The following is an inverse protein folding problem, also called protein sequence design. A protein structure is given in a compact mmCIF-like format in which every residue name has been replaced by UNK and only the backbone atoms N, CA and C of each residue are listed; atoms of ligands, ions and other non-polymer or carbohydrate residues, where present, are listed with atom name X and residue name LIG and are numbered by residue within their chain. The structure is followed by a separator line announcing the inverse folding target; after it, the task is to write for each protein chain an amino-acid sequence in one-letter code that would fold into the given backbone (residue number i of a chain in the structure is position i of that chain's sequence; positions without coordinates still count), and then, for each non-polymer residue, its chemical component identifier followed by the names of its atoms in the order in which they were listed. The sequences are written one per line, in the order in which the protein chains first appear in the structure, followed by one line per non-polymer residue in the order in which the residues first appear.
data_IF_815013074626
#
_entry.id   IF_815013074626
#
_cell.length_a   1.000
_cell.length_b   1.000
_cell.length_c   1.000
_cell.angle_alpha   90.00
_cell.angle_beta   90.00
_cell.angle_gamma   90.00
#
_symmetry.space_group_name_H-M   'P 1'
#
loop_
_entity.id
_entity.type
_entity.pdbx_description
1 polymer ?
#
# COMPACT_ATOMS: atom_id res chain seq x y z
N UNK A 1 -10.91 7.02 5.54
CA UNK A 1 -10.45 5.67 5.50
C UNK A 1 -12.10 5.58 4.07
N UNK A 2 -11.83 4.67 3.45
CA UNK A 2 -13.20 4.12 2.50
C UNK A 2 -12.73 2.79 2.31
N UNK A 3 -14.06 2.12 2.98
CA UNK A 3 -14.45 0.52 2.53
C UNK A 3 -15.86 0.30 2.33
N UNK A 4 -15.60 -0.36 1.16
CA UNK A 4 -16.88 -0.85 0.92
C UNK A 4 -16.75 -2.52 1.20
N UNK A 5 -18.48 -2.66 1.34
CA UNK A 5 -18.76 -4.02 2.21
C UNK A 5 -19.95 -4.79 2.40
N UNK A 6 -19.83 -5.93 2.41
CA UNK A 6 -20.72 -6.93 2.63
C UNK A 6 -20.95 -7.39 4.18
N UNK A 7 -20.17 -6.33 5.11
CA UNK A 7 -20.10 -6.55 6.71
C UNK A 7 -18.81 -6.68 6.94
N UNK A 8 -17.90 -7.45 6.15
CA UNK A 8 -16.66 -7.97 6.58
C UNK A 8 -15.87 -6.68 7.16
N UNK A 9 -15.39 -7.43 7.77
CA UNK A 9 -13.85 -6.29 7.67
C UNK A 9 -12.82 -6.09 6.63
N UNK A 10 -12.88 -4.75 6.20
CA UNK A 10 -12.35 -4.79 5.08
C UNK A 10 -10.19 -3.84 5.27
N UNK A 11 -10.44 -3.21 6.43
CA UNK A 11 -9.27 -2.69 6.88
C UNK A 11 -9.10 -3.19 8.11
N UNK A 12 -7.74 -3.88 8.10
CA UNK A 12 -7.53 -4.05 9.46
C UNK A 12 -5.79 -3.72 9.90
N UNK A 13 -5.96 -2.99 11.19
CA UNK A 13 -4.74 -1.99 11.54
C UNK A 13 -4.36 -2.21 13.04
N UNK A 14 -2.93 -2.67 13.29
CA UNK A 14 -2.58 -3.47 14.24
C UNK A 14 -2.44 -2.56 16.05
N UNK A 15 -1.58 -2.85 16.52
CA UNK A 15 -1.44 -1.91 17.76
C UNK A 15 0.06 -1.12 17.39
N UNK A 16 0.08 0.20 18.02
CA UNK A 16 0.77 0.85 18.11
C UNK A 16 1.43 2.03 17.05
N UNK A 17 0.37 1.76 16.31
CA UNK A 17 0.61 2.48 14.42
C UNK A 17 0.24 3.80 14.88
N UNK A 18 0.71 4.63 13.94
CA UNK A 18 0.52 6.18 14.24
C UNK A 18 0.60 6.51 12.17
N UNK A 19 -0.50 7.04 12.16
CA UNK A 19 -1.06 7.75 10.65
C UNK A 19 -1.12 9.04 10.97
N UNK A 20 -0.09 9.50 9.62
CA UNK A 20 -0.36 11.11 9.37
C UNK A 20 -1.63 11.75 8.96
N UNK A 21 -1.78 12.77 9.18
CA UNK A 21 -3.00 13.16 8.81
C UNK A 21 -3.37 13.29 7.10
N UNK A 22 -4.50 13.64 6.87
CA UNK A 22 -5.16 13.33 5.54
C UNK A 22 -4.23 12.09 4.57
N UNK A 23 -4.09 11.04 5.00
CA UNK A 23 -4.10 9.84 4.76
C UNK A 23 -5.46 9.43 3.65
N UNK A 24 -4.81 8.96 2.87
CA UNK A 24 -6.45 8.19 2.22
C UNK A 24 -6.65 6.84 2.39
N UNK A 25 -7.36 5.91 2.43
CA UNK A 25 -6.94 4.18 2.73
C UNK A 25 -8.12 3.71 2.38
N UNK A 26 -8.25 2.96 1.24
CA UNK A 26 -9.39 2.87 0.51
C UNK A 26 -9.56 1.35 0.36
N UNK A 27 -10.34 0.02 0.87
CA UNK A 27 -10.41 -1.02 0.50
C UNK A 27 -11.64 -1.69 -0.30
N UNK A 28 -11.34 -1.97 -1.07
CA UNK A 28 -12.20 -2.45 -1.89
C UNK A 28 -12.74 -3.94 -1.83
N UNK A 29 -10.92 -4.78 -1.45
CA UNK A 29 -10.67 -6.07 -1.32
C UNK A 29 -10.09 -6.09 0.02
N UNK A 30 -9.05 -5.94 0.36
CA UNK A 30 -8.84 -6.05 1.97
C UNK A 30 -7.26 -5.25 1.97
N UNK A 31 -7.20 -4.48 3.02
CA UNK A 31 -6.18 -4.02 3.63
C UNK A 31 -5.55 -3.85 4.92
N UNK A 32 -4.32 -4.70 5.73
CA UNK A 32 -3.97 -4.76 6.41
C UNK A 32 -2.74 -4.27 6.74
N UNK A 33 -2.88 -3.64 7.67
CA UNK A 33 -1.62 -3.31 8.22
C UNK A 33 -0.95 -3.72 9.83
N UNK A 34 0.35 -4.01 10.03
CA UNK A 34 0.92 -4.61 11.29
C UNK A 34 0.80 -3.60 12.28
N UNK A 35 1.69 -4.71 13.02
CA UNK A 35 2.20 -3.70 14.25
C UNK A 35 3.03 -2.71 14.25
N UNK A 36 3.06 -1.49 15.21
CA UNK A 36 4.34 -0.89 14.85
C UNK A 36 4.13 0.01 13.71
N UNK A 37 3.79 0.24 12.74
CA UNK A 37 3.43 1.02 11.62
C UNK A 37 3.53 2.18 11.85
N UNK A 38 4.79 3.04 11.27
CA UNK A 38 4.52 4.38 11.03
C UNK A 38 4.26 5.06 9.64
N UNK A 39 3.29 5.47 9.59
CA UNK A 39 2.68 6.46 8.35
C UNK A 39 2.80 7.77 8.13
N UNK A 40 3.31 8.26 7.34
CA UNK A 40 2.99 9.41 7.43
C UNK A 40 2.33 10.61 6.77
N UNK A 41 1.85 11.82 6.41
CA UNK A 41 1.03 12.54 5.85
C UNK A 41 0.44 12.20 4.17
N UNK A 42 -0.35 12.50 4.07
CA UNK A 42 -0.76 12.28 2.48
C UNK A 42 -0.16 11.35 1.56
N UNK A 43 -0.19 10.14 2.22
CA UNK A 43 0.02 8.59 2.07
C UNK A 43 -1.23 8.51 1.52
N UNK A 44 -1.44 7.48 0.70
CA UNK A 44 -2.49 6.66 -0.14
C UNK A 44 -2.51 5.08 -0.25
N UNK A 45 -3.10 4.14 0.35
CA UNK A 45 -3.30 3.02 0.08
C UNK A 45 -4.30 2.21 -0.39
N UNK A 46 -4.38 2.16 -1.74
CA UNK A 46 -6.35 1.74 -2.47
C UNK A 46 -5.57 0.43 -3.04
N UNK A 47 -6.27 -0.17 -2.66
CA UNK A 47 -6.22 -1.38 -3.12
C UNK A 47 -7.02 -2.13 -4.70
N UNK A 48 -7.76 -0.72 -5.02
CA UNK A 48 -9.35 -0.61 -6.41
C UNK A 48 -8.86 0.50 -7.35
N UNK A 49 -9.14 -0.15 -8.29
CA UNK A 49 -9.22 1.11 -9.65
C UNK A 49 -10.41 0.72 -10.24
N UNK A 50 -10.79 2.29 -11.00
CA UNK A 50 -11.86 2.31 -12.11
C UNK A 50 -11.94 1.76 -13.33
N UNK A 51 -11.46 0.52 -13.20
CA UNK A 51 -11.55 -0.83 -14.21
C UNK A 51 -10.13 -1.53 -14.65
N UNK A 52 -10.08 -1.91 -15.65
CA UNK A 52 -9.62 -2.92 -16.39
C UNK A 52 -8.72 -1.56 -17.64
N UNK A 53 -7.45 -1.88 -18.21
CA UNK A 53 -7.24 -0.67 -19.07
C UNK A 53 -7.29 -1.42 -20.71
N UNK A 54 -7.50 -2.43 -20.66
CA UNK A 54 -7.90 -3.09 -21.74
C UNK A 54 -8.57 -2.21 -22.99
N UNK A 55 -9.04 -2.25 -24.54
CA UNK A 55 -9.16 -1.19 -25.26
C UNK A 55 -10.84 -1.03 -25.01
N UNK A 56 -11.69 -2.12 -24.50
CA UNK A 56 -13.44 -2.28 -24.60
C UNK A 56 -13.75 -1.53 -23.51
N UNK A 57 -12.81 -1.61 -21.85
CA UNK A 57 -13.11 -0.96 -20.84
C UNK A 57 -12.64 0.58 -21.13
N UNK A 58 -11.57 0.65 -21.69
CA UNK A 58 -11.51 2.34 -21.93
C UNK A 58 -12.35 3.01 -22.63
N UNK A 59 -13.11 2.13 -23.77
CA UNK A 59 -14.00 3.31 -24.63
C UNK A 59 -15.28 3.67 -23.61
N UNK A 60 -15.32 3.29 -22.49
CA UNK A 60 -16.43 3.42 -21.21
C UNK A 60 -15.76 4.87 -20.63
N UNK A 61 -16.98 5.67 -20.27
CA UNK A 61 -16.71 6.80 -19.44
C UNK A 61 -16.05 6.05 -17.61
N UNK A 62 -15.06 6.84 -17.33
CA UNK A 62 -13.95 5.99 -15.84
C UNK A 62 -15.34 5.45 -14.47
N UNK A 63 -16.56 6.61 -15.04
CA UNK A 63 -17.35 6.12 -13.71
C UNK A 63 -18.46 5.22 -13.86
N UNK A 64 -17.55 4.47 -15.19
CA UNK A 64 -19.51 3.37 -15.31
C UNK A 64 -18.33 2.53 -15.51
N UNK A 65 -16.91 2.27 -15.25
CA UNK A 65 -15.91 1.20 -15.21
C UNK A 65 -16.42 0.32 -13.63
N UNK A 66 -16.46 -1.02 -13.81
CA UNK A 66 -16.26 -1.74 -12.98
C UNK A 66 -15.04 -1.39 -11.76
N UNK A 67 -15.43 -1.30 -10.67
CA UNK A 67 -14.47 -1.35 -9.52
C UNK A 67 -13.57 -2.70 -9.51
N UNK A 68 -12.16 -3.06 -9.76
CA UNK A 68 -11.26 -4.11 -9.96
C UNK A 68 -10.27 -4.04 -8.78
N UNK A 69 -10.06 -4.87 -8.28
CA UNK A 69 -8.52 -4.88 -7.37
C UNK A 69 -7.69 -6.22 -7.80
N UNK A 70 -6.13 -5.91 -8.27
CA UNK A 70 -5.18 -7.10 -8.16
C UNK A 70 -5.18 -7.49 -6.84
N UNK A 71 -5.75 -7.92 -5.65
CA UNK A 71 -5.78 -8.03 -4.60
C UNK A 71 -5.35 -7.20 -3.47
N UNK A 72 -5.59 -7.97 -2.05
CA UNK A 72 -5.38 -6.96 -0.78
C UNK A 72 -3.80 -6.62 -0.70
N UNK A 73 -4.33 -5.18 -0.10
CA UNK A 73 -2.67 -5.08 0.50
C UNK A 73 -1.83 -5.34 1.82
N UNK A 74 -1.11 -5.81 2.18
CA UNK A 74 -0.46 -6.02 3.34
C UNK A 74 0.47 -5.52 3.61
N UNK A 75 0.24 -4.61 4.81
CA UNK A 75 1.90 -4.43 5.19
C UNK A 75 2.23 -5.28 6.74
N UNK A 76 3.21 -5.54 6.77
CA UNK A 76 4.05 -6.21 8.15
C UNK A 76 3.78 -5.07 9.15
N UNK A 77 4.77 -5.74 10.04
CA UNK A 77 5.31 -5.68 11.38
C UNK A 77 6.55 -4.20 11.45
N UNK A 78 6.60 -2.97 11.71
CA UNK A 78 7.76 -2.35 12.24
C UNK A 78 8.06 -1.56 11.09
N UNK A 79 7.11 -1.26 10.02
CA UNK A 79 7.16 -0.55 8.59
C UNK A 79 6.92 0.91 8.98
N UNK A 80 7.85 1.49 8.12
CA UNK A 80 7.88 2.64 7.93
C UNK A 80 7.54 3.47 6.77
N UNK A 81 6.30 4.39 5.96
CA UNK A 81 5.92 4.33 4.83
C UNK A 81 6.12 6.36 5.29
N UNK A 82 7.04 6.86 4.46
CA UNK A 82 7.08 8.17 4.78
C UNK A 82 5.98 8.99 3.85
N UNK A 83 6.16 10.53 3.88
CA UNK A 83 5.27 11.29 3.48
C UNK A 83 4.82 11.23 1.68
N UNK A 84 3.82 11.18 1.10
CA UNK A 84 3.06 11.11 0.01
C UNK A 84 3.65 9.94 -0.77
N UNK A 85 3.43 8.69 0.21
CA UNK A 85 3.41 7.76 -0.41
C UNK A 85 2.63 7.10 -1.11
N UNK A 86 2.40 5.98 -2.38
CA UNK A 86 0.87 5.95 -2.94
C UNK A 86 1.39 4.33 -2.31
N UNK A 87 0.70 3.58 -2.38
CA UNK A 87 0.70 1.94 -2.05
C UNK A 87 -0.36 1.02 -2.80
N UNK A 88 -0.12 0.40 -3.85
CA UNK A 88 -1.05 -0.49 -5.27
C UNK A 88 -1.38 -1.45 -4.86
N UNK A 89 -2.96 -2.01 -5.13
CA UNK A 89 -3.54 -2.85 -5.35
C UNK A 89 -2.79 -4.46 -5.41
N UNK A 90 -2.55 -5.51 -4.41
CA UNK A 90 -1.72 -6.22 -4.57
C UNK A 90 -0.11 -6.77 -3.67
N UNK A 91 -0.07 -5.38 -3.36
CA UNK A 91 1.62 -5.35 -2.81
C UNK A 91 1.51 -5.87 -1.44
N UNK A 92 2.54 -6.42 -0.79
CA UNK A 92 2.98 -6.48 0.08
C UNK A 92 4.53 -6.40 0.53
N UNK A 93 4.18 -5.76 1.67
CA UNK A 93 5.62 -5.06 2.29
C UNK A 93 5.74 -5.77 3.66
N UNK A 94 7.17 -6.02 3.50
CA UNK A 94 7.69 -7.21 4.20
C UNK A 94 8.21 -6.35 5.68
N UNK A 95 7.95 -7.28 6.95
CA UNK A 95 8.35 -6.60 8.08
C UNK A 95 9.80 -5.77 7.79
N UNK A 96 10.05 -4.46 8.82
CA UNK A 96 10.93 -3.90 9.47
C UNK A 96 11.63 -3.00 7.75
N UNK A 97 10.80 -3.06 7.25
CA UNK A 97 11.33 -1.54 5.49
C UNK A 97 10.98 -0.16 6.00
N UNK A 98 11.62 0.50 5.28
CA UNK A 98 10.95 1.54 4.77
C UNK A 98 10.72 2.21 3.51
N UNK A 99 9.62 2.68 3.06
CA UNK A 99 9.38 2.93 2.03
C UNK A 99 9.57 5.04 1.98
N UNK A 100 10.61 5.09 1.55
CA UNK A 100 10.71 6.71 1.09
C UNK A 100 9.53 7.59 0.83
N UNK A 101 9.68 8.93 1.18
CA UNK A 101 8.91 9.43 0.62
C UNK A 101 8.81 10.00 -1.16
N UNK A 102 7.50 9.91 -1.46
CA UNK A 102 7.25 10.36 -2.74
C UNK A 102 6.76 8.78 -3.57
N UNK A 103 7.73 8.28 -2.79
CA UNK A 103 7.22 6.19 -3.58
C UNK A 103 6.59 5.99 -3.83
N UNK A 104 5.91 5.44 -5.20
CA UNK A 104 4.68 4.73 -5.53
C UNK A 104 5.32 3.07 -5.71
N UNK A 105 4.58 2.53 -5.03
CA UNK A 105 4.88 0.95 -4.71
C UNK A 105 3.80 -0.11 -5.44
N UNK A 106 4.57 -0.42 -6.69
CA UNK A 106 3.60 -1.17 -7.46
C UNK A 106 4.15 -2.69 -7.05
N UNK A 107 5.16 -3.08 -6.38
CA UNK A 107 5.46 -4.51 -6.28
C UNK A 107 5.95 -4.48 -5.04
N UNK A 108 6.16 -6.20 -4.68
CA UNK A 108 5.96 -6.84 -3.38
C UNK A 108 7.33 -5.74 -2.81
N UNK A 109 7.51 -5.81 -1.42
CA UNK A 109 8.72 -5.24 -0.84
C UNK A 109 9.16 -6.59 0.25
N UNK A 110 10.08 -6.72 -0.04
CA UNK A 110 11.15 -7.89 0.88
C UNK A 110 11.22 -7.61 2.12
N UNK A 111 11.23 -7.90 3.14
CA UNK A 111 11.59 -7.74 4.47
C UNK A 111 12.54 -7.60 4.91
N UNK A 112 13.00 -5.59 5.70
CA UNK A 112 14.41 -5.63 5.74
C UNK A 112 14.97 -4.98 4.63
N UNK A 113 14.13 -4.06 4.02
CA UNK A 113 14.29 -3.19 2.69
C UNK A 113 13.86 -2.10 2.65
N UNK A 114 14.51 -0.89 1.96
CA UNK A 114 14.46 0.20 1.58
C UNK A 114 14.10 0.24 0.29
N UNK A 115 13.05 0.78 -0.12
CA UNK A 115 12.50 1.58 -1.45
C UNK A 115 12.11 2.71 -1.36
N UNK A 116 12.42 3.45 -2.64
CA UNK A 116 12.43 4.49 -3.65
C UNK A 116 11.98 4.86 -4.37
N UNK A 117 11.31 5.52 -5.01
CA UNK A 117 11.30 6.55 -6.45
C UNK A 117 9.61 6.05 -6.73
N UNK A 118 9.60 6.10 -8.19
CA UNK A 118 8.22 5.98 -9.30
C UNK A 118 8.74 5.12 -10.59
N UNK A 119 8.32 4.29 -10.52
CA UNK A 119 8.07 2.96 -9.65
C UNK A 119 9.38 2.77 -9.10
N UNK A 120 8.96 2.56 -7.50
CA UNK A 120 9.22 2.40 -6.39
C UNK A 120 10.36 1.09 -6.57
N UNK A 121 12.04 0.82 -6.41
CA UNK A 121 12.63 -0.26 -6.90
C UNK A 121 13.32 -0.29 -5.06
N UNK A 122 13.92 -1.44 -4.72
CA UNK A 122 14.35 -2.02 -3.62
C UNK A 122 15.75 -1.03 -3.59
N UNK A 123 16.38 0.04 -2.78
CA UNK A 123 17.59 0.61 -3.23
C UNK A 123 18.87 -0.03 -2.08
N UNK A 124 18.35 -0.61 -1.45
CA UNK A 124 18.85 -0.98 0.02
C UNK A 124 18.28 -2.50 0.40
N UNK A 125 18.92 -3.57 0.67
CA UNK A 125 18.06 -4.67 1.26
C UNK A 125 19.31 -5.18 2.78
N UNK A 126 19.26 -5.49 4.04
CA UNK A 126 19.62 -6.27 4.97
C UNK A 126 19.17 -7.32 5.21
N UNK A 127 20.19 -8.26 5.25
CA UNK A 127 20.16 -9.42 5.83
C UNK A 127 20.57 -9.36 7.64
N UNK A 128 20.18 -10.87 7.69
CA UNK A 128 19.93 -10.87 9.39
C UNK A 128 21.14 -10.61 10.39
N UNK A 129 22.21 -11.59 9.30
CA UNK A 129 23.91 -11.22 9.79
C UNK A 129 24.63 -10.01 9.08
N UNK A 130 23.88 -8.91 8.86
CA UNK A 130 25.03 -7.85 8.64
C UNK A 130 25.02 -6.84 9.61
N UNK A 131 26.40 -6.48 9.61
CA UNK A 131 26.60 -5.09 10.13
C UNK A 131 26.95 -3.87 9.46
N UNK A 132 25.84 -2.99 10.00
CA UNK A 132 25.60 -2.16 9.17
C UNK A 132 26.53 -0.83 9.76
#
# INVERSE_FOLDING_TARGET
MTAWGDGNKKICIGDNCSIGAYCHISAFNHISIGNNVLIGKWVSIVDNNHGLTDYATLLLPPLERSIVSKGPIVIGDNVWIGDKVTILSGVTIGNNSVIAANTVVTKDVPAFSIVAGNPGMVIKKNGENKNE
#
